data_IF_843571131653
#
_entry.id   IF_843571131653
#
_cell.length_a   1.000
_cell.length_b   1.000
_cell.length_c   1.000
_cell.angle_alpha   90.00
_cell.angle_beta   90.00
_cell.angle_gamma   90.00
#
_symmetry.space_group_name_H-M   'P 1'
#
loop_
_entity.id
_entity.type
_entity.pdbx_description
1 polymer ?
#
# COMPACT_ATOMS: atom_id res chain seq x y z
N UNK A 1 -27.61 25.73 -20.31
CA UNK A 1 -27.21 25.45 -19.19
C UNK A 1 -26.09 25.89 -18.44
N UNK A 2 -25.92 27.08 -17.79
CA UNK A 2 -24.23 27.15 -17.40
C UNK A 2 -24.18 25.71 -16.37
N UNK A 3 -23.02 25.32 -16.31
CA UNK A 3 -22.27 24.48 -15.57
C UNK A 3 -21.94 24.93 -14.17
N UNK A 4 -22.59 24.67 -13.08
CA UNK A 4 -22.47 24.68 -11.42
C UNK A 4 -21.11 24.06 -11.48
N UNK A 5 -20.68 23.22 -11.70
CA UNK A 5 -19.50 22.61 -11.72
C UNK A 5 -18.47 22.74 -12.66
N UNK A 6 -17.94 24.07 -13.50
CA UNK A 6 -17.58 24.05 -14.36
C UNK A 6 -15.80 23.66 -14.19
N UNK A 7 -15.57 23.34 -13.07
CA UNK A 7 -14.02 23.21 -12.78
C UNK A 7 -14.45 21.29 -13.19
N UNK A 8 -15.03 21.09 -13.28
CA UNK A 8 -15.45 19.76 -13.97
C UNK A 8 -15.34 19.16 -15.52
N UNK A 9 -15.29 20.48 -16.24
CA UNK A 9 -14.82 20.44 -17.42
C UNK A 9 -13.65 19.82 -17.83
N UNK A 10 -13.52 18.52 -18.82
CA UNK A 10 -12.50 18.19 -18.91
C UNK A 10 -11.61 18.80 -19.95
N UNK A 11 -12.58 19.68 -21.26
CA UNK A 11 -11.94 20.28 -22.24
C UNK A 11 -11.60 21.54 -22.03
N UNK A 12 -12.05 22.02 -21.11
CA UNK A 12 -11.68 23.45 -20.75
C UNK A 12 -10.78 24.08 -21.29
N UNK A 13 -11.44 25.10 -22.26
CA UNK A 13 -10.27 26.28 -23.46
C UNK A 13 -9.55 27.01 -22.67
N UNK A 14 -8.16 27.09 -22.92
CA UNK A 14 -7.43 27.87 -22.41
C UNK A 14 -7.49 29.18 -22.75
N UNK A 15 -7.81 30.44 -22.17
CA UNK A 15 -8.15 31.60 -22.57
C UNK A 15 -6.60 32.25 -23.24
N UNK A 16 -6.87 32.69 -25.10
CA UNK A 16 -5.66 33.36 -25.48
C UNK A 16 -4.89 34.03 -24.38
N UNK A 17 -3.30 33.52 -24.30
CA UNK A 17 -2.04 33.87 -23.58
C UNK A 17 -2.32 35.57 -24.06
N UNK A 18 -2.42 36.97 -22.95
CA UNK A 18 -2.70 37.82 -23.32
C UNK A 18 -1.38 38.74 -21.86
N UNK A 19 -0.54 39.43 -22.54
CA UNK A 19 0.03 39.76 -21.70
C UNK A 19 -0.27 41.48 -21.88
N UNK A 20 -0.81 42.25 -20.39
CA UNK A 20 -0.92 43.37 -20.68
C UNK A 20 -0.35 44.58 -19.64
N UNK A 21 0.24 45.92 -19.97
CA UNK A 21 1.53 46.54 -19.30
C UNK A 21 0.70 47.13 -18.27
N UNK A 22 1.12 46.43 -17.24
CA UNK A 22 0.61 46.96 -16.04
C UNK A 22 1.77 48.01 -14.74
N UNK A 23 1.66 48.87 -13.96
CA UNK A 23 2.58 50.07 -13.07
C UNK A 23 2.73 49.09 -11.96
N UNK A 24 2.35 48.46 -11.00
CA UNK A 24 2.69 47.40 -9.90
C UNK A 24 2.91 46.00 -10.16
N UNK A 25 3.74 45.44 -10.45
CA UNK A 25 4.75 44.26 -10.57
C UNK A 25 4.81 43.12 -9.34
N UNK A 26 4.97 44.20 -8.20
CA UNK A 26 5.14 43.98 -6.98
C UNK A 26 4.73 42.38 -6.56
N UNK A 27 3.52 42.58 -6.80
CA UNK A 27 2.78 41.04 -6.04
C UNK A 27 2.80 39.84 -7.36
N UNK A 28 3.65 40.26 -7.98
CA UNK A 28 3.74 39.14 -8.86
C UNK A 28 4.81 38.00 -8.76
N UNK A 29 5.39 38.91 -7.56
CA UNK A 29 6.99 37.61 -7.06
C UNK A 29 6.28 37.17 -6.31
N UNK A 30 5.42 37.45 -5.93
CA UNK A 30 4.64 36.51 -4.39
C UNK A 30 3.84 35.40 -5.17
N UNK A 31 3.47 35.60 -6.12
CA UNK A 31 2.54 34.61 -7.07
C UNK A 31 3.89 33.38 -7.72
N UNK A 32 4.59 33.77 -8.69
CA UNK A 32 5.71 33.53 -8.61
C UNK A 32 6.19 32.23 -7.50
N UNK A 33 6.67 32.96 -6.14
CA UNK A 33 7.19 32.00 -5.32
C UNK A 33 6.09 30.93 -4.96
N UNK A 34 5.23 31.10 -4.70
CA UNK A 34 4.28 30.63 -4.33
C UNK A 34 3.47 29.40 -5.52
N UNK A 35 3.69 29.49 -6.43
CA UNK A 35 3.34 28.35 -7.70
C UNK A 35 5.39 27.57 -7.98
N UNK A 36 5.95 27.85 -7.59
CA UNK A 36 7.27 27.64 -7.36
C UNK A 36 7.63 26.56 -6.42
N UNK A 37 7.25 26.95 -5.05
CA UNK A 37 7.10 26.09 -3.95
C UNK A 37 5.99 24.93 -4.41
N UNK A 38 4.81 24.78 -5.09
CA UNK A 38 4.40 24.08 -5.40
C UNK A 38 5.05 23.30 -6.12
N UNK A 39 5.02 23.40 -7.30
CA UNK A 39 6.05 22.65 -8.39
C UNK A 39 7.16 22.13 -8.14
N UNK A 40 8.11 22.51 -6.99
CA UNK A 40 8.96 21.45 -6.46
C UNK A 40 8.06 20.38 -5.35
N UNK A 41 7.39 20.84 -5.28
CA UNK A 41 6.58 19.70 -4.55
C UNK A 41 6.19 18.64 -5.21
N UNK A 42 5.58 18.94 -6.29
CA UNK A 42 5.01 17.99 -7.37
C UNK A 42 6.29 16.82 -7.98
N UNK A 43 7.91 17.79 -7.51
CA UNK A 43 8.94 16.64 -8.01
C UNK A 43 9.22 16.09 -6.59
N UNK A 44 8.63 16.12 -5.43
CA UNK A 44 9.23 15.54 -4.61
C UNK A 44 9.17 13.44 -4.33
N UNK A 45 9.46 12.90 -3.84
CA UNK A 45 9.85 11.59 -3.68
C UNK A 45 8.36 11.22 -3.58
N UNK A 46 7.21 11.74 -2.56
CA UNK A 46 5.77 11.20 -2.56
C UNK A 46 5.31 11.49 -3.64
N UNK A 47 5.53 12.55 -4.90
CA UNK A 47 4.77 12.34 -6.34
C UNK A 47 5.44 10.92 -6.76
N UNK A 48 6.78 10.64 -7.75
CA UNK A 48 6.90 9.19 -7.80
C UNK A 48 6.24 7.97 -7.16
N UNK A 49 6.30 8.29 -5.51
CA UNK A 49 5.69 7.29 -5.21
C UNK A 49 4.20 7.44 -5.75
N UNK A 50 3.17 8.38 -6.22
CA UNK A 50 2.07 8.45 -6.44
C UNK A 50 1.74 7.88 -7.35
N UNK A 51 2.35 8.47 -8.48
CA UNK A 51 2.55 7.56 -9.80
C UNK A 51 2.75 6.23 -9.73
N UNK A 52 3.63 5.13 -9.16
CA UNK A 52 3.93 4.14 -9.04
C UNK A 52 3.20 3.32 -8.56
N UNK A 53 2.43 3.98 -7.74
CA UNK A 53 1.11 3.65 -6.74
C UNK A 53 0.25 3.40 -7.46
N UNK A 54 0.10 4.43 -8.73
CA UNK A 54 -1.09 4.39 -9.84
C UNK A 54 -1.40 3.47 -10.87
N UNK A 55 0.24 3.53 -11.32
CA UNK A 55 0.35 2.24 -12.00
C UNK A 55 -0.17 1.14 -11.50
N UNK A 56 0.78 1.01 -10.15
CA UNK A 56 0.35 -0.54 -9.70
C UNK A 56 -1.37 -0.83 -9.56
N UNK A 57 -1.91 0.26 -9.33
CA UNK A 57 -3.48 0.47 -9.01
C UNK A 57 -4.25 0.30 -10.33
N UNK A 58 -3.50 0.04 -11.70
CA UNK A 58 -4.29 0.10 -12.82
C UNK A 58 -3.52 -1.57 -13.01
N UNK A 59 -2.67 -1.74 -12.79
CA UNK A 59 -2.10 -3.29 -13.26
C UNK A 59 -3.30 -4.21 -12.31
N UNK A 60 -2.97 -3.97 -11.45
CA UNK A 60 -3.64 -5.19 -10.13
C UNK A 60 -5.65 -5.07 -10.90
N UNK A 61 -5.56 -4.16 -11.11
CA UNK A 61 -7.03 -3.98 -11.87
C UNK A 61 -7.19 -4.65 -13.09
N UNK A 62 -6.62 -4.36 -13.67
CA UNK A 62 -6.53 -5.27 -15.39
C UNK A 62 -6.21 -6.65 -15.18
N UNK A 63 -5.54 -7.42 -14.36
CA UNK A 63 -5.02 -8.60 -14.18
C UNK A 63 -6.41 -9.60 -13.61
N UNK A 64 -7.12 -8.68 -12.81
CA UNK A 64 -8.69 -9.46 -12.12
C UNK A 64 -9.83 -8.66 -12.92
N UNK A 65 -9.81 -8.16 -13.97
CA UNK A 65 -10.94 -7.39 -14.61
C UNK A 65 -11.98 -8.27 -15.10
N UNK A 66 -11.59 -9.75 -15.58
CA UNK A 66 -13.05 -10.56 -16.11
C UNK A 66 -13.27 -11.23 -14.35
N UNK A 67 -12.09 -11.63 -13.63
CA UNK A 67 -12.76 -12.10 -12.25
C UNK A 67 -13.82 -11.57 -11.67
N UNK A 68 -13.57 -9.90 -11.05
CA UNK A 68 -14.00 -9.35 -10.09
C UNK A 68 -14.47 -8.43 -11.29
N UNK A 69 -15.05 -8.41 -11.99
CA UNK A 69 -16.32 -7.63 -12.91
C UNK A 69 -17.47 -6.89 -12.39
N UNK A 70 -18.43 -8.24 -11.36
CA UNK A 70 -19.68 -7.93 -10.86
C UNK A 70 -19.21 -7.40 -9.15
N UNK A 71 -18.31 -7.10 -8.70
CA UNK A 71 -18.15 -7.01 -7.67
C UNK A 71 -17.93 -6.14 -6.78
N UNK A 72 -18.83 -5.10 -6.49
CA UNK A 72 -18.61 -3.68 -5.96
C UNK A 72 -17.50 -2.96 -5.40
N UNK A 73 -16.35 -3.95 -4.56
CA UNK A 73 -15.37 -2.94 -4.74
C UNK A 73 -14.64 -2.86 -5.56
N UNK A 74 -14.66 -4.07 -6.86
CA UNK A 74 -13.72 -3.88 -8.07
C UNK A 74 -14.89 -2.56 -8.90
N UNK A 75 -15.69 -2.48 -9.06
CA UNK A 75 -15.98 -1.36 -9.55
C UNK A 75 -15.66 0.12 -8.70
N UNK A 76 -15.57 0.06 -7.82
CA UNK A 76 -14.91 1.52 -6.95
C UNK A 76 -13.43 1.29 -7.59
N UNK A 77 -12.90 0.82 -7.63
CA UNK A 77 -11.08 0.37 -8.08
C UNK A 77 -11.59 1.34 -9.56
N UNK A 78 -12.36 0.48 -10.39
CA UNK A 78 -12.37 1.00 -11.53
C UNK A 78 -12.77 2.71 -11.85
N UNK A 79 -13.80 2.84 -10.75
CA UNK A 79 -13.91 4.13 -11.19
C UNK A 79 -12.48 4.99 -10.51
N UNK A 80 -11.69 4.68 -9.47
CA UNK A 80 -10.69 5.19 -9.28
C UNK A 80 -9.53 5.04 -9.73
N UNK A 81 -9.08 3.98 -10.84
CA UNK A 81 -8.18 4.15 -11.73
C UNK A 81 -8.59 4.94 -12.98
N UNK A 82 -10.18 5.29 -12.98
CA UNK A 82 -10.13 6.49 -14.29
C UNK A 82 -10.30 7.74 -13.45
N UNK A 83 -10.46 7.71 -12.04
CA UNK A 83 -10.11 9.04 -11.92
C UNK A 83 -8.39 9.46 -11.78
N UNK A 84 -7.95 8.49 -11.50
CA UNK A 84 -6.46 8.61 -11.74
C UNK A 84 -5.76 8.86 -12.81
N UNK A 85 -6.30 8.12 -14.04
CA UNK A 85 -6.28 8.46 -15.50
C UNK A 85 -6.53 9.91 -15.84
N UNK A 86 -7.71 10.38 -15.20
CA UNK A 86 -7.85 11.95 -15.64
C UNK A 86 -6.80 13.27 -14.88
N UNK A 87 -6.26 12.69 -14.00
CA UNK A 87 -5.52 13.39 -13.07
C UNK A 87 -4.54 13.37 -13.76
N UNK A 88 -4.25 12.11 -14.12
CA UNK A 88 -2.73 12.25 -15.36
C UNK A 88 -2.55 13.20 -16.61
N UNK A 89 -4.03 13.08 -17.03
CA UNK A 89 -4.50 14.05 -18.24
C UNK A 89 -4.51 15.58 -17.99
N UNK A 90 -4.86 16.04 -17.08
CA UNK A 90 -5.10 17.54 -16.60
C UNK A 90 -3.98 18.42 -16.37
N UNK A 91 -3.15 17.52 -16.23
CA UNK A 91 -1.00 17.90 -16.18
C UNK A 91 -0.82 19.60 -15.48
N UNK A 92 -1.33 19.86 -14.42
CA UNK A 92 -1.52 20.87 -13.79
C UNK A 92 0.27 21.46 -13.19
N UNK A 93 0.72 20.36 -13.34
CA UNK A 93 2.43 21.08 -13.47
C UNK A 93 2.71 21.53 -14.65
N UNK A 94 2.39 21.15 -15.96
CA UNK A 94 2.63 22.02 -17.16
C UNK A 94 1.52 23.40 -17.30
N UNK A 95 0.35 23.45 -16.85
CA UNK A 95 -0.31 24.45 -16.89
C UNK A 95 0.24 25.73 -15.82
N UNK A 96 1.06 25.30 -14.89
CA UNK A 96 1.56 25.74 -13.97
C UNK A 96 2.79 26.77 -14.33
N UNK A 97 3.39 25.86 -14.90
CA UNK A 97 4.80 26.31 -15.91
C UNK A 97 4.70 27.46 -16.48
N UNK A 98 3.33 27.01 -17.61
CA UNK A 98 3.30 27.99 -18.91
C UNK A 98 3.17 29.40 -18.14
N UNK A 99 2.16 29.33 -17.15
CA UNK A 99 1.99 30.31 -16.22
C UNK A 99 2.68 31.50 -16.10
N UNK A 100 3.50 30.47 -15.19
CA UNK A 100 4.87 30.85 -14.00
C UNK A 100 5.70 31.87 -15.20
N UNK A 101 5.71 31.13 -16.37
CA UNK A 101 6.71 31.86 -17.79
C UNK A 101 5.99 32.91 -18.14
N UNK A 102 4.87 33.30 -17.92
CA UNK A 102 4.25 34.25 -18.36
C UNK A 102 4.14 35.51 -17.28
N UNK A 103 4.72 35.29 -15.92
CA UNK A 103 4.80 36.76 -15.01
C UNK A 103 6.30 36.83 -15.07
N UNK A 104 6.24 38.20 -15.37
CA UNK A 104 8.05 39.34 -15.38
C UNK A 104 9.27 38.80 -14.50
N UNK A 105 9.95 39.00 -15.31
CA UNK A 105 11.42 38.08 -14.18
C UNK A 105 11.78 39.32 -13.30
N UNK A 106 11.40 40.80 -12.99
CA UNK A 106 11.86 41.60 -12.34
C UNK A 106 10.70 42.16 -12.05
N UNK A 107 10.29 42.29 -10.79
CA UNK A 107 9.09 42.47 -10.04
C UNK A 107 9.72 43.55 -9.01
N UNK A 108 8.83 44.68 -9.11
CA UNK A 108 9.00 46.03 -7.96
C UNK A 108 7.77 46.45 -8.72
N UNK A 109 7.79 47.45 -7.21
CA UNK A 109 6.27 48.13 -7.02
C UNK A 109 6.34 49.78 -7.72
N UNK A 110 7.49 49.77 -8.23
CA UNK A 110 7.97 50.96 -9.22
C UNK A 110 7.73 50.52 -10.59
N UNK A 111 7.71 49.89 -11.27
CA UNK A 111 8.04 49.06 -12.36
C UNK A 111 7.08 48.26 -13.41
N UNK A 112 6.36 49.50 -14.32
CA UNK A 112 6.01 49.03 -15.65
C UNK A 112 6.69 47.52 -15.77
N UNK A 113 5.83 46.52 -16.41
CA UNK A 113 5.99 45.17 -16.81
C UNK A 113 4.98 44.71 -17.45
N UNK A 114 4.68 43.35 -18.39
CA UNK A 114 3.98 43.02 -19.10
C UNK A 114 3.16 41.52 -18.54
N UNK A 115 2.12 41.75 -17.80
CA UNK A 115 1.93 40.99 -16.83
C UNK A 115 0.47 39.93 -17.76
N UNK A 116 0.36 38.31 -17.23
CA UNK A 116 -0.85 37.63 -17.75
C UNK A 116 -2.39 38.30 -17.43
N UNK A 117 -3.39 38.52 -18.64
CA UNK A 117 -4.72 38.33 -17.99
C UNK A 117 -5.31 38.11 -16.58
N UNK A 118 -6.32 38.99 -16.34
CA UNK A 118 -7.10 37.85 -15.27
C UNK A 118 -7.78 36.36 -15.17
N UNK A 119 -8.02 36.29 -17.19
CA UNK A 119 -8.30 35.27 -17.59
C UNK A 119 -7.80 34.14 -17.42
N UNK A 120 -6.25 34.39 -18.06
CA UNK A 120 -5.41 33.33 -17.78
C UNK A 120 -5.24 32.90 -16.14
N UNK A 121 -5.22 33.84 -15.31
CA UNK A 121 -5.24 33.27 -13.78
C UNK A 121 -6.51 32.57 -12.93
N UNK A 122 -7.75 32.82 -13.82
CA UNK A 122 -8.62 32.50 -13.29
C UNK A 122 -8.77 31.03 -13.93
N UNK A 123 -8.43 30.82 -15.40
CA UNK A 123 -8.32 29.50 -15.90
C UNK A 123 -7.42 28.55 -15.06
N UNK A 124 -5.83 29.14 -14.13
CA UNK A 124 -5.40 28.50 -14.27
C UNK A 124 -5.68 27.92 -12.09
N UNK A 125 -6.83 28.87 -11.76
CA UNK A 125 -7.03 28.52 -10.27
C UNK A 125 -8.55 27.56 -10.52
N UNK A 126 -9.19 27.55 -11.75
CA UNK A 126 -9.80 26.62 -12.16
C UNK A 126 -9.64 24.99 -12.49
N UNK A 127 -8.13 25.23 -12.80
CA UNK A 127 -7.75 23.93 -13.03
C UNK A 127 -7.06 23.22 -11.99
N UNK A 128 -6.89 23.50 -10.97
CA UNK A 128 -6.29 23.98 -9.61
C UNK A 128 -7.69 22.98 -9.00
N UNK A 129 -8.70 23.80 -8.85
CA UNK A 129 -9.93 23.29 -8.54
C UNK A 129 -10.10 22.12 -8.96
N UNK A 130 -10.29 21.56 -10.55
CA UNK A 130 -9.99 20.17 -10.78
C UNK A 130 -9.41 19.41 -10.31
N UNK A 131 -8.21 19.38 -10.19
CA UNK A 131 -6.86 18.91 -9.39
C UNK A 131 -7.27 18.73 -8.07
N UNK A 132 -8.22 19.74 -7.19
CA UNK A 132 -8.14 19.27 -6.06
C UNK A 132 -9.27 18.36 -5.70
N UNK A 133 -10.21 18.25 -6.48
CA UNK A 133 -11.47 17.58 -6.29
C UNK A 133 -11.40 16.18 -6.71
N UNK A 134 -10.62 16.47 -7.73
CA UNK A 134 -10.32 14.90 -9.02
C UNK A 134 -9.56 14.10 -7.57
N UNK A 135 -8.41 14.59 -6.79
CA UNK A 135 -8.08 13.98 -5.49
C UNK A 135 -8.82 13.71 -4.28
N UNK A 136 -9.93 14.53 -3.83
CA UNK A 136 -10.99 14.16 -3.43
C UNK A 136 -11.68 13.05 -3.64
N UNK A 137 -11.85 12.60 -5.25
CA UNK A 137 -12.76 11.51 -5.63
C UNK A 137 -11.78 10.47 -5.37
N UNK A 138 -10.30 10.82 -5.73
CA UNK A 138 -9.78 8.94 -5.64
C UNK A 138 -9.40 8.76 -3.70
N UNK A 139 -9.68 10.12 -3.06
CA UNK A 139 -10.02 8.98 -1.53
C UNK A 139 -11.33 8.91 -1.42
N UNK A 140 -12.52 8.92 -2.37
CA UNK A 140 -13.71 8.67 -2.07
C UNK A 140 -14.24 6.79 -2.49
N UNK A 141 -13.80 7.24 -3.69
CA UNK A 141 -13.47 5.52 -4.20
C UNK A 141 -12.47 4.84 -3.82
N UNK A 142 -11.39 5.06 -3.03
CA UNK A 142 -10.25 4.51 -2.24
C UNK A 142 -11.21 4.00 -0.71
N UNK A 143 -11.71 4.94 -0.02
CA UNK A 143 -12.71 4.74 0.91
C UNK A 143 -13.94 3.39 0.40
N UNK A 144 -14.29 3.49 -0.38
CA UNK A 144 -15.37 2.58 -0.73
C UNK A 144 -15.18 1.40 -1.43
N UNK A 145 -13.56 1.24 -1.82
CA UNK A 145 -13.11 0.06 -2.29
C UNK A 145 -12.86 -0.21 -0.94
N UNK A 146 -11.76 0.03 -0.03
CA UNK A 146 -11.49 -0.52 1.16
C UNK A 146 -12.63 -1.00 1.83
N UNK A 147 -13.27 -0.16 2.36
CA UNK A 147 -14.76 -0.77 3.48
C UNK A 147 -15.08 -2.04 2.53
N UNK A 148 -15.12 -2.27 1.34
CA UNK A 148 -15.89 -3.78 0.71
C UNK A 148 -14.45 -4.96 0.80
N UNK A 149 -13.01 -4.49 0.35
CA UNK A 149 -11.83 -5.34 0.56
C UNK A 149 -12.10 -5.81 2.22
N UNK A 150 -11.86 -4.78 2.96
CA UNK A 150 -12.31 -5.21 4.26
C UNK A 150 -13.13 -6.08 4.35
N UNK A 151 -14.19 -6.18 4.33
CA UNK A 151 -14.98 -6.95 4.76
C UNK A 151 -15.20 -8.67 4.25
N UNK A 152 -14.35 -8.53 2.61
CA UNK A 152 -14.11 -9.69 1.98
C UNK A 152 -12.72 -9.76 2.52
N UNK A 153 -11.92 -9.39 3.26
CA UNK A 153 -10.72 -9.93 4.01
C UNK A 153 -10.90 -10.53 5.63
N UNK A 154 -11.95 -10.12 6.08
CA UNK A 154 -12.73 -10.52 7.36
C UNK A 154 -13.52 -12.07 6.78
N UNK A 155 -14.10 -12.30 5.72
CA UNK A 155 -14.58 -13.53 5.36
C UNK A 155 -13.52 -14.49 4.85
N UNK A 156 -12.32 -14.12 4.65
CA UNK A 156 -11.22 -14.90 3.99
C UNK A 156 -11.18 -15.05 2.80
N UNK A 157 -11.62 -14.25 1.89
CA UNK A 157 -11.70 -14.46 0.84
C UNK A 157 -10.27 -13.59 -0.26
N UNK A 158 -9.67 -14.18 -1.11
CA UNK A 158 -8.75 -13.88 -1.51
C UNK A 158 -7.44 -13.07 -1.20
N UNK A 159 -7.00 -13.81 -0.15
CA UNK A 159 -6.49 -13.02 0.79
C UNK A 159 -5.32 -12.27 0.46
N UNK A 160 -4.36 -13.07 -0.49
CA UNK A 160 -3.23 -12.21 -1.25
C UNK A 160 -3.51 -11.22 -2.15
N UNK A 161 -4.69 -11.22 -2.67
CA UNK A 161 -5.05 -10.19 -3.30
C UNK A 161 -5.72 -9.25 -2.47
N UNK A 162 -6.60 -9.64 -1.98
CA UNK A 162 -7.18 -8.52 -1.29
C UNK A 162 -6.29 -7.63 -0.21
N UNK A 163 -5.47 -8.51 0.42
CA UNK A 163 -4.40 -7.74 1.30
C UNK A 163 -3.58 -6.65 0.29
N UNK A 164 -3.01 -6.94 -1.08
CA UNK A 164 -2.41 -6.24 -1.58
C UNK A 164 -3.10 -4.81 -1.67
N UNK A 165 -4.28 -5.13 -2.30
CA UNK A 165 -5.08 -4.39 -3.28
C UNK A 165 -5.36 -3.45 -1.86
N UNK A 166 -5.87 -3.66 -0.76
CA UNK A 166 -6.00 -2.85 0.32
C UNK A 166 -4.55 -2.28 0.74
N UNK A 167 -3.59 -2.72 0.47
CA UNK A 167 -2.19 -1.49 0.60
C UNK A 167 -2.15 -0.85 -0.18
N UNK A 168 -2.59 -0.76 -1.41
CA UNK A 168 -2.17 -0.17 -2.63
C UNK A 168 -3.65 1.12 -2.98
N UNK A 169 -4.80 0.61 -2.04
CA UNK A 169 -5.34 1.65 -1.82
C UNK A 169 -5.41 2.41 -0.19
N UNK A 170 -4.70 1.67 0.08
CA UNK A 170 -4.38 2.99 1.41
C UNK A 170 -3.51 3.83 1.14
N UNK A 171 -2.02 3.28 -0.13
CA UNK A 171 -0.93 3.81 -0.10
C UNK A 171 -1.76 5.36 -0.85
N UNK A 172 -2.31 4.88 -2.06
CA UNK A 172 -2.70 6.04 -3.08
C UNK A 172 -3.75 7.02 -2.13
N UNK A 173 -4.64 6.83 -0.95
CA UNK A 173 -5.13 7.77 -0.36
C UNK A 173 -5.07 8.55 0.31
N UNK A 174 -3.76 8.25 0.97
CA UNK A 174 -2.96 8.60 1.81
C UNK A 174 -2.11 10.29 0.81
N UNK A 175 -1.45 9.40 -0.16
CA UNK A 175 -0.10 10.60 -1.32
C UNK A 175 -1.58 11.47 -1.67
N UNK A 176 -3.08 10.79 -1.88
CA UNK A 176 -4.26 11.61 -2.91
C UNK A 176 -4.27 13.01 -1.42
N UNK A 177 -4.75 12.56 -0.50
CA UNK A 177 -4.84 13.47 0.56
C UNK A 177 -3.68 14.31 0.67
N UNK A 178 -2.33 13.76 0.87
CA UNK A 178 -1.66 14.98 0.75
C UNK A 178 -1.13 15.94 -0.07
N UNK A 179 -2.06 15.64 -1.50
CA UNK A 179 -1.66 16.54 -2.56
C UNK A 179 -3.09 17.15 -2.71
N UNK A 180 -3.84 17.15 -2.22
CA UNK A 180 -5.37 17.92 -2.19
C UNK A 180 -5.11 18.91 -0.92
N UNK A 181 -4.01 18.80 0.22
CA UNK A 181 -3.56 19.46 0.79
C UNK A 181 -3.10 21.18 0.66
N UNK A 182 -2.00 20.28 -0.51
CA UNK A 182 -0.85 21.30 -0.85
C UNK A 182 -1.38 22.38 -1.77
N UNK A 183 -2.47 21.37 -2.76
CA UNK A 183 -3.38 22.30 -3.73
C UNK A 183 -4.32 22.99 -3.25
N UNK A 184 -5.16 22.80 -2.20
CA UNK A 184 -5.85 23.61 -1.60
C UNK A 184 -4.95 25.11 -0.37
N UNK A 185 -4.22 24.35 0.24
CA UNK A 185 -2.83 25.82 0.42
C UNK A 185 -2.75 26.49 -0.44
N UNK A 186 -2.31 26.39 -1.57
CA UNK A 186 -2.06 26.55 -3.04
C UNK A 186 -3.28 27.89 -3.80
N UNK A 187 -4.09 27.30 -4.00
CA UNK A 187 -5.75 28.08 -4.14
C UNK A 187 -5.72 29.19 -3.43
N UNK A 188 -5.87 28.94 -1.59
CA UNK A 188 -6.25 29.94 -1.00
C UNK A 188 -5.09 31.15 -0.28
N UNK A 189 -3.73 30.92 -1.27
CA UNK A 189 -2.78 31.37 -1.64
C UNK A 189 -3.08 32.81 -3.05
N UNK A 190 -3.34 31.61 -3.84
CA UNK A 190 -3.05 32.58 -5.20
C UNK A 190 -4.94 33.29 -5.15
N UNK A 191 -5.58 32.66 -4.85
CA UNK A 191 -6.90 33.68 -4.79
C UNK A 191 -7.67 34.80 -4.83
N UNK A 192 -6.47 35.45 -3.58
CA UNK A 192 -6.88 36.89 -3.31
C UNK A 192 -6.03 37.88 -4.04
N UNK A 193 -5.15 37.33 -5.08
CA UNK A 193 -4.19 37.94 -5.87
C UNK A 193 -5.42 37.94 -7.31
N UNK A 194 -6.49 37.39 -7.38
CA UNK A 194 -6.78 37.84 -8.94
C UNK A 194 -7.34 39.22 -8.84
N UNK A 195 -7.92 40.05 -7.98
CA UNK A 195 -7.96 41.35 -8.36
C UNK A 195 -6.88 42.09 -8.70
N UNK A 196 -5.60 41.70 -8.64
CA UNK A 196 -4.77 42.44 -8.75
C UNK A 196 -4.13 42.04 -10.36
N UNK A 197 -4.48 41.29 -11.12
CA UNK A 197 -4.55 41.04 -12.42
C UNK A 197 -4.91 41.91 -13.27
N UNK A 198 -4.72 41.99 -14.61
CA UNK A 198 -5.13 42.94 -15.10
C UNK A 198 -6.26 42.39 -16.05
N UNK A 199 -7.65 43.16 -16.23
CA UNK A 199 -8.73 42.63 -17.11
C UNK A 199 -8.93 43.22 -18.35
N UNK A 200 -9.32 42.47 -19.63
CA UNK A 200 -9.37 42.72 -20.65
C UNK A 200 -11.22 42.91 -20.94
N UNK A 201 -11.38 44.22 -21.08
CA UNK A 201 -13.01 44.80 -21.21
C UNK A 201 -13.90 43.93 -21.96
N UNK A 202 -13.52 43.57 -22.73
CA UNK A 202 -14.39 42.47 -23.77
C UNK A 202 -13.83 40.96 -23.31
N UNK A 203 -13.50 40.24 -22.12
CA UNK A 203 -13.18 39.34 -21.92
C UNK A 203 -13.45 39.08 -21.08
N UNK A 204 -14.29 38.38 -20.73
CA UNK A 204 -14.00 37.23 -18.89
C UNK A 204 -14.55 35.62 -19.25
N UNK A 205 -13.52 35.21 -18.43
CA UNK A 205 -13.44 33.67 -18.57
C UNK A 205 -14.54 33.16 -17.85
N UNK A 206 -14.74 33.42 -16.86
CA UNK A 206 -15.80 32.69 -15.62
C UNK A 206 -16.80 33.38 -16.17
N UNK A 207 -18.41 32.84 -16.47
CA UNK A 207 -19.64 33.42 -16.79
C UNK A 207 -20.26 34.36 -15.43
N UNK A 208 -21.12 35.10 -15.82
CA UNK A 208 -22.04 35.63 -14.95
C UNK A 208 -22.62 35.28 -13.21
N UNK A 209 -22.51 33.92 -13.21
CA UNK A 209 -23.39 33.02 -12.52
C UNK A 209 -22.18 32.15 -12.29
N UNK A 210 -20.97 32.24 -12.36
CA UNK A 210 -19.41 31.10 -11.70
C UNK A 210 -19.02 31.85 -11.24
N UNK A 211 -18.48 31.71 -9.91
CA UNK A 211 -18.14 32.24 -8.71
C UNK A 211 -17.25 31.13 -7.93
N UNK A 212 -15.61 31.39 -8.34
CA UNK A 212 -14.63 30.68 -7.52
C UNK A 212 -14.81 30.73 -6.10
N UNK A 213 -14.90 29.44 -5.28
CA UNK A 213 -15.13 29.77 -4.02
C UNK A 213 -13.58 30.46 -3.42
N UNK A 214 -14.50 30.69 -2.34
CA UNK A 214 -13.51 31.83 -1.17
C UNK A 214 -12.15 31.34 -0.81
N UNK A 215 -12.22 29.76 -0.43
CA UNK A 215 -11.42 29.11 0.32
C UNK A 215 -11.85 27.85 0.25
N UNK A 216 -10.90 26.64 -0.10
CA UNK A 216 -10.81 25.25 -0.14
C UNK A 216 -10.03 24.83 1.40
N UNK A 217 -10.94 24.55 1.94
CA UNK A 217 -10.47 23.37 2.96
C UNK A 217 -9.81 22.42 2.79
N UNK A 218 -8.69 22.25 3.38
CA UNK A 218 -7.90 20.98 3.29
C UNK A 218 -8.81 19.50 3.63
N UNK A 219 -8.33 17.82 2.65
CA UNK A 219 -9.40 17.49 3.68
C UNK A 219 -9.21 16.69 5.28
N UNK A 220 -10.20 16.79 5.64
CA UNK A 220 -9.97 16.39 7.14
C UNK A 220 -9.05 15.25 7.04
N UNK A 221 -7.88 14.78 7.46
CA UNK A 221 -7.74 13.50 8.45
C UNK A 221 -8.66 13.02 8.93
N UNK A 222 -8.86 11.55 9.06
CA UNK A 222 -9.77 11.47 10.08
C UNK A 222 -8.75 11.55 11.10
N UNK A 223 -9.25 12.61 11.84
CA UNK A 223 -8.69 12.33 13.31
C UNK A 223 -8.95 11.36 13.48
N UNK A 224 -7.89 10.69 14.84
CA UNK A 224 -8.31 9.14 15.83
C UNK A 224 -8.56 10.19 16.55
N UNK A 225 -9.44 10.93 16.49
CA UNK A 225 -10.21 11.68 17.29
C UNK A 225 -10.73 10.01 18.47
N UNK A 226 -9.69 9.44 19.39
CA UNK A 226 -10.07 8.66 20.44
C UNK A 226 -12.20 9.34 20.45
N UNK A 227 -12.62 8.40 20.22
CA UNK A 227 -13.96 8.05 20.54
C UNK A 227 -13.69 7.65 22.38
N UNK A 228 -13.68 8.46 23.29
CA UNK A 228 -14.25 8.02 23.86
C UNK A 228 -15.67 7.97 23.66
N UNK A 229 -15.98 7.23 23.48
CA UNK A 229 -17.17 6.47 23.33
C UNK A 229 -17.20 5.59 23.88
N UNK A 230 -17.60 5.39 24.89
CA UNK A 230 -17.83 4.45 26.27
C UNK A 230 -18.14 2.25 25.13
N UNK A 231 -17.22 1.66 24.72
CA UNK A 231 -16.73 0.96 24.70
C UNK A 231 -16.90 0.30 25.44
N UNK A 232 -18.14 -0.44 26.11
CA UNK A 232 -17.75 -1.86 27.04
C UNK A 232 -16.86 -2.66 26.63
N UNK A 233 -15.88 -2.72 27.52
CA UNK A 233 -14.03 -3.09 27.54
C UNK A 233 -14.70 -4.70 26.82
N UNK A 234 -15.32 -5.04 25.87
CA UNK A 234 -15.49 -6.75 25.23
C UNK A 234 -13.78 -6.52 24.67
N UNK A 235 -12.84 -6.92 26.00
CA UNK A 235 -11.70 -8.10 26.31
C UNK A 235 -12.62 -9.00 26.06
N UNK A 236 -12.44 -10.16 24.67
CA UNK A 236 -12.90 -11.01 24.40
C UNK A 236 -11.70 -12.29 25.38
N UNK A 237 -12.11 -12.36 26.89
CA UNK A 237 -11.49 -13.40 27.60
C UNK A 237 -11.32 -14.27 26.77
N UNK A 238 -10.60 -15.45 25.90
CA UNK A 238 -10.84 -16.32 24.98
C UNK A 238 -11.50 -17.15 26.36
N UNK A 239 -12.65 -17.90 25.65
CA UNK A 239 -13.48 -18.77 26.38
C UNK A 239 -12.83 -19.77 25.55
N UNK A 240 -12.30 -20.46 26.57
CA UNK A 240 -10.85 -22.19 26.75
C UNK A 240 -11.99 -22.73 26.18
N UNK A 241 -11.70 -23.08 24.61
CA UNK A 241 -12.31 -24.33 24.05
C UNK A 241 -11.40 -25.46 24.62
N UNK A 242 -12.38 -26.31 25.55
CA UNK A 242 -12.03 -27.50 26.32
C UNK A 242 -12.19 -28.44 25.57
N UNK A 243 -11.03 -28.96 24.64
CA UNK A 243 -10.83 -30.10 23.96
C UNK A 243 -11.63 -31.26 24.82
N UNK A 244 -11.96 -32.28 23.68
CA UNK A 244 -12.55 -33.60 24.46
C UNK A 244 -11.27 -34.30 25.04
N UNK A 245 -10.07 -34.46 25.15
CA UNK A 245 -8.88 -34.41 25.66
C UNK A 245 -8.67 -33.73 26.98
N UNK A 246 -9.26 -32.48 26.86
CA UNK A 246 -8.39 -32.00 28.67
C UNK A 246 -9.29 -32.11 29.13
N UNK A 247 -10.80 -32.30 28.95
CA UNK A 247 -12.16 -32.56 29.92
C UNK A 247 -11.74 -34.66 30.50
N UNK A 248 -11.16 -34.96 29.29
CA UNK A 248 -11.15 -36.56 29.66
C UNK A 248 -8.99 -36.03 31.27
N UNK A 249 -8.45 -35.16 30.53
CA UNK A 249 -7.36 -35.12 31.62
C UNK A 249 -7.87 -34.55 33.20
N UNK A 250 -9.07 -34.05 33.27
CA UNK A 250 -9.79 -33.35 34.35
C UNK A 250 -10.03 -34.76 35.04
N UNK A 251 -11.19 -35.37 34.46
CA UNK A 251 -11.78 -36.39 34.92
C UNK A 251 -10.82 -37.66 35.46
N UNK A 252 -9.62 -37.73 34.87
CA UNK A 252 -8.97 -38.85 35.01
C UNK A 252 -8.20 -38.32 36.56
N UNK A 253 -8.40 -36.71 37.24
CA UNK A 253 -7.49 -36.88 38.18
C UNK A 253 -8.85 -36.79 39.49
N UNK A 254 -9.70 -37.12 39.50
CA UNK A 254 -11.34 -37.28 40.29
C UNK A 254 -11.21 -39.00 40.63
N UNK A 255 -10.33 -39.85 40.05
CA UNK A 255 -10.28 -41.40 40.66
C UNK A 255 -9.68 -41.72 41.18
N UNK A 256 -9.43 -41.90 42.49
CA UNK A 256 -8.68 -42.33 43.19
C UNK A 256 -8.42 -43.78 43.16
N UNK A 257 -7.23 -44.21 42.34
CA UNK A 257 -7.17 -46.18 42.73
C UNK A 257 -6.28 -46.20 43.23
N UNK A 258 -5.98 -47.15 43.56
CA UNK A 258 -4.76 -47.58 45.14
C UNK A 258 -3.03 -47.69 44.32
N UNK A 259 -2.27 -47.02 44.88
CA UNK A 259 -0.72 -46.90 44.44
C UNK A 259 -0.33 -48.55 44.63
N UNK A 260 -0.21 -48.70 43.46
CA UNK A 260 0.94 -49.85 42.97
C UNK A 260 2.02 -49.27 42.81
N UNK A 261 3.01 -49.74 43.60
CA UNK A 261 4.54 -49.02 43.02
C UNK A 261 5.08 -49.63 42.15
N UNK A 262 4.93 -48.69 41.48
CA UNK A 262 6.10 -49.42 39.67
C UNK A 262 7.30 -48.62 39.95
N UNK A 263 8.46 -49.40 40.56
CA UNK A 263 9.93 -48.93 40.10
C UNK A 263 10.29 -47.71 39.26
N UNK A 264 9.97 -46.44 39.97
CA UNK A 264 11.16 -45.52 40.01
C UNK A 264 12.04 -45.86 39.05
N UNK A 265 12.69 -45.70 37.47
CA UNK A 265 13.49 -45.45 37.19
C UNK A 265 14.03 -44.43 36.97
N UNK A 266 14.91 -44.35 38.40
CA UNK A 266 15.80 -43.53 39.08
C UNK A 266 16.14 -42.50 37.54
N UNK A 267 15.71 -40.79 37.04
CA UNK A 267 16.51 -40.15 36.36
C UNK A 267 18.12 -40.08 36.84
N UNK A 268 18.95 -41.55 35.85
CA UNK A 268 20.19 -41.63 35.74
C UNK A 268 20.69 -41.98 34.59
N UNK A 269 21.22 -41.11 33.48
CA UNK A 269 22.11 -41.23 31.99
C UNK A 269 20.90 -41.27 30.64
N UNK A 270 20.66 -39.80 30.65
CA UNK A 270 20.00 -39.73 29.37
C UNK A 270 21.12 -39.71 28.37
N UNK A 271 22.11 -40.80 27.91
CA UNK A 271 22.84 -40.41 26.75
C UNK A 271 22.28 -39.85 25.53
N UNK A 272 23.33 -38.77 25.09
CA UNK A 272 22.58 -38.41 23.98
C UNK A 272 22.42 -39.10 22.64
N UNK A 273 21.60 -39.81 22.45
CA UNK A 273 20.96 -41.01 21.12
C UNK A 273 22.59 -40.54 20.39
N UNK A 274 23.26 -41.71 20.23
CA UNK A 274 24.66 -41.71 19.17
C UNK A 274 23.78 -42.28 18.13
N UNK A 275 24.31 -41.28 16.58
CA UNK A 275 24.21 -42.05 15.66
C UNK A 275 24.64 -43.50 15.25
N UNK A 276 23.88 -44.42 14.79
CA UNK A 276 24.73 -45.90 14.72
C UNK A 276 24.58 -45.65 13.30
N UNK A 277 25.59 -45.54 12.73
CA UNK A 277 25.87 -45.78 11.01
C UNK A 277 25.21 -46.96 10.16
N UNK A 278 24.38 -48.00 10.65
CA UNK A 278 24.36 -49.30 10.74
C UNK A 278 22.60 -48.85 10.39
N UNK A 279 22.39 -47.71 10.72
CA UNK A 279 20.59 -47.36 10.31
C UNK A 279 20.81 -46.76 9.14
N UNK A 280 21.23 -46.69 8.47
CA UNK A 280 21.35 -46.65 6.79
C UNK A 280 22.65 -47.74 5.66
N UNK A 281 21.83 -48.88 6.54
CA UNK A 281 22.13 -49.52 5.70
C UNK A 281 21.53 -50.16 4.68
N UNK A 282 20.42 -49.71 4.36
CA UNK A 282 19.48 -50.36 3.52
C UNK A 282 19.09 -49.05 2.71
N UNK A 283 19.09 -48.99 0.76
CA UNK A 283 18.37 -47.74 0.59
C UNK A 283 16.88 -47.61 1.01
N UNK A 284 16.14 -48.58 1.50
CA UNK A 284 15.44 -47.94 2.37
C UNK A 284 14.84 -47.84 3.78
N UNK A 285 15.91 -48.27 4.23
CA UNK A 285 16.07 -47.72 5.55
C UNK A 285 16.33 -45.85 5.41
N UNK A 286 17.42 -45.61 4.47
CA UNK A 286 17.62 -44.27 4.02
C UNK A 286 16.26 -43.51 3.84
N UNK A 287 15.50 -44.20 2.99
CA UNK A 287 14.72 -43.03 2.42
C UNK A 287 13.79 -43.41 3.88
N UNK A 288 13.51 -44.24 5.21
CA UNK A 288 12.94 -44.07 6.23
C UNK A 288 13.23 -43.04 6.99
N UNK A 289 14.73 -43.20 7.13
CA UNK A 289 15.38 -42.35 7.71
C UNK A 289 15.03 -40.51 7.00
N UNK A 290 15.57 -40.23 5.64
CA UNK A 290 15.08 -38.96 5.48
C UNK A 290 13.34 -38.35 5.72
N UNK A 291 11.92 -39.12 5.69
CA UNK A 291 11.01 -39.16 6.15
C UNK A 291 11.14 -38.92 7.55
N UNK A 292 11.15 -39.54 8.37
CA UNK A 292 11.54 -39.53 9.86
C UNK A 292 12.28 -38.30 10.09
N UNK A 293 13.08 -37.67 9.76
CA UNK A 293 14.17 -36.48 10.14
C UNK A 293 13.30 -35.29 9.36
N UNK A 294 12.77 -35.57 7.82
CA UNK A 294 11.74 -34.44 7.29
C UNK A 294 10.81 -33.92 7.79
N UNK A 295 9.96 -35.20 8.67
CA UNK A 295 8.69 -34.49 9.41
C UNK A 295 9.44 -34.00 10.81
N UNK A 296 10.43 -34.63 11.52
CA UNK A 296 11.02 -33.97 12.96
C UNK A 296 11.35 -32.31 12.82
N UNK A 297 12.20 -31.87 11.59
CA UNK A 297 12.37 -30.96 11.52
C UNK A 297 11.19 -30.16 10.91
N UNK A 298 9.69 -29.97 10.52
CA UNK A 298 9.09 -29.37 10.80
C UNK A 298 8.08 -28.87 11.96
N UNK A 299 8.93 -29.49 13.00
CA UNK A 299 7.96 -29.34 14.34
C UNK A 299 9.42 -27.77 14.59
N UNK A 300 8.19 -26.90 15.28
CA UNK A 300 9.08 -25.60 15.57
C UNK A 300 8.66 -25.48 17.46
N UNK A 301 10.46 -25.30 18.05
CA UNK A 301 11.30 -25.90 17.91
C UNK A 301 12.05 -27.77 17.39
N UNK A 302 12.45 -28.14 16.64
CA UNK A 302 13.15 -29.21 16.34
C UNK A 302 13.20 -29.93 17.36
N UNK A 303 12.91 -31.35 17.52
CA UNK A 303 12.83 -32.40 19.12
C UNK A 303 14.46 -32.42 18.68
N UNK A 304 14.93 -32.54 20.16
CA UNK A 304 16.08 -33.95 20.45
C UNK A 304 16.31 -34.72 20.19
N UNK A 305 15.80 -35.37 19.39
CA UNK A 305 15.58 -36.82 19.36
C UNK A 305 15.91 -36.58 17.73
N UNK A 306 16.19 -35.44 16.72
CA UNK A 306 16.48 -35.22 15.22
C UNK A 306 17.84 -34.97 15.18
N UNK A 307 18.43 -36.16 14.91
CA UNK A 307 19.80 -35.97 14.79
C UNK A 307 20.36 -34.85 13.69
N UNK A 308 19.33 -34.39 12.55
CA UNK A 308 19.98 -33.88 11.70
C UNK A 308 19.43 -32.16 12.11
N UNK A 309 18.71 -31.91 13.23
CA UNK A 309 18.64 -30.68 13.57
C UNK A 309 19.90 -29.66 13.79
N UNK A 310 21.13 -30.32 13.41
CA UNK A 310 22.20 -28.95 13.48
C UNK A 310 22.79 -28.58 11.96
N UNK A 311 22.14 -29.40 10.73
CA UNK A 311 22.34 -29.13 9.19
C UNK A 311 21.76 -27.98 8.90
N UNK A 312 22.03 -27.56 8.11
CA UNK A 312 21.38 -25.37 7.60
C UNK A 312 19.95 -26.45 6.18
N UNK A 313 19.33 -25.65 6.67
CA UNK A 313 17.85 -26.27 5.71
C UNK A 313 18.26 -26.01 4.19
N UNK A 314 19.10 -25.28 3.72
CA UNK A 314 19.67 -25.72 2.10
C UNK A 314 20.40 -26.73 2.09
N UNK A 315 21.02 -27.09 3.10
CA UNK A 315 22.29 -28.36 2.64
C UNK A 315 21.99 -29.86 3.12
N UNK A 316 20.52 -29.98 3.87
CA UNK A 316 19.61 -30.97 3.65
C UNK A 316 18.56 -31.09 2.85
N UNK A 317 18.35 -30.18 1.83
CA UNK A 317 17.21 -30.16 1.15
C UNK A 317 18.02 -30.47 -0.18
N UNK A 318 19.34 -30.19 -0.53
CA UNK A 318 20.51 -30.57 -1.23
C UNK A 318 20.57 -32.23 -1.17
N UNK A 319 20.61 -32.66 -0.25
CA UNK A 319 20.97 -34.35 -0.01
C UNK A 319 19.98 -34.66 -0.08
N UNK A 320 18.91 -34.17 0.06
CA UNK A 320 17.32 -35.13 -0.44
C UNK A 320 17.43 -35.65 -1.68
N UNK A 321 17.63 -33.98 -2.44
CA UNK A 321 17.56 -33.76 -3.92
C UNK A 321 18.14 -34.38 -4.58
N UNK A 322 19.63 -35.00 -4.01
CA UNK A 322 20.59 -35.83 -4.84
C UNK A 322 20.12 -37.30 -4.79
N UNK A 323 20.34 -37.94 -3.54
CA UNK A 323 19.69 -38.99 -3.14
C UNK A 323 18.62 -39.29 -3.85
N UNK A 324 17.21 -38.50 -3.78
CA UNK A 324 16.58 -38.73 -4.90
C UNK A 324 16.49 -39.11 -6.82
N UNK A 325 17.17 -38.26 -6.77
CA UNK A 325 18.07 -37.97 -8.07
C UNK A 325 18.62 -39.24 -8.38
N UNK A 326 19.26 -39.88 -7.84
CA UNK A 326 20.60 -40.69 -7.99
C UNK A 326 19.93 -42.25 -7.97
N UNK A 327 18.88 -42.09 -7.08
CA UNK A 327 17.76 -43.51 -6.77
C UNK A 327 17.75 -44.10 -7.82
N UNK A 328 17.01 -43.77 -8.78
CA UNK A 328 16.81 -43.76 -10.17
C UNK A 328 17.56 -44.47 -11.28
N UNK A 329 18.70 -43.86 -11.12
CA UNK A 329 19.83 -44.71 -11.61
C UNK A 329 21.18 -45.82 -11.50
N UNK A 330 21.56 -44.90 -10.08
CA UNK A 330 22.75 -45.89 -9.19
C UNK A 330 22.34 -46.05 -8.06
N UNK A 331 21.39 -46.66 -7.16
CA UNK A 331 20.67 -46.83 -5.94
C UNK A 331 22.03 -47.14 -4.77
N UNK A 332 23.17 -48.11 -5.49
CA UNK A 332 24.15 -48.44 -4.34
C UNK A 332 25.56 -46.91 -3.92
N UNK A 333 25.46 -46.29 -5.07
CA UNK A 333 26.02 -45.39 -5.25
C UNK A 333 25.63 -44.11 -4.31
N UNK A 334 23.77 -43.92 -4.56
CA UNK A 334 23.01 -42.79 -3.85
C UNK A 334 23.45 -43.19 -2.60
N UNK A 335 23.22 -44.29 -1.71
CA UNK A 335 23.30 -44.50 -0.29
C UNK A 335 24.50 -44.40 -0.26
N UNK A 336 26.15 -44.33 -0.85
CA UNK A 336 26.99 -44.46 -0.41
C UNK A 336 27.20 -43.01 -0.36
N UNK A 337 27.16 -42.38 -1.33
CA UNK A 337 27.09 -40.68 -1.12
C UNK A 337 26.27 -40.07 0.02
N UNK A 338 25.44 -40.72 0.54
CA UNK A 338 24.11 -39.55 1.20
C UNK A 338 24.79 -40.52 2.93
N UNK A 339 25.40 -41.74 2.76
CA UNK A 339 25.76 -42.34 4.37
C UNK A 339 27.10 -41.40 4.43
N UNK A 340 27.83 -41.29 3.37
CA UNK A 340 28.90 -40.34 3.78
C UNK A 340 28.36 -38.74 3.99
N UNK A 341 27.61 -38.54 3.78
CA UNK A 341 27.09 -37.10 3.53
C UNK A 341 26.47 -36.80 5.49
N UNK A 342 25.79 -38.09 5.92
CA UNK A 342 24.74 -37.71 7.00
C UNK A 342 26.26 -37.70 8.25
N UNK A 343 27.09 -38.92 7.86
CA UNK A 343 28.18 -39.40 9.01
C UNK A 343 29.04 -38.14 9.07
N UNK A 344 29.60 -37.48 8.11
CA UNK A 344 30.32 -36.38 8.07
C UNK A 344 29.42 -34.68 8.66
N UNK A 345 28.23 -34.79 8.98
CA UNK A 345 27.38 -33.89 9.38
C UNK A 345 27.26 -34.12 10.76
N UNK A 346 27.08 -35.38 11.29
CA UNK A 346 26.12 -35.49 12.47
C UNK A 346 27.53 -36.45 13.51
N UNK A 347 28.65 -36.75 13.08
CA UNK A 347 29.85 -37.05 13.97
C UNK A 347 30.76 -35.74 13.38
#
# INVERSE_FOLDING_TARGET
MENAYFWNEFQLKQPPLVTLQVKDTGFAKNVFVVINRFLQQLSEPDAKAFEETAAMIGRLMARRKNSFRNMPGFRSVCKLNAALCRLLRLDLARDLEQFRGALPDVCDEDLDGAMPTRSSFEYILVRLLGFYHLHERIRECCLSAATYFTQLLRNNFFMDFTTLQIAAIAKISKLSSLQASKSAILYNKLRPQVLNFPQVQKHKFLAENQELPARLDPPKRPNNQSRTDETPDIVLKPKKVITKMEKAKLEAKSDVGTIIARKEITAQGAKKPKFNEEVLATVADAQKFIERESKARKLNPPPESCFTRKIAKHEWLGAQTMFQRKLSKEPEKALSIFRKFIVNKIK
#
